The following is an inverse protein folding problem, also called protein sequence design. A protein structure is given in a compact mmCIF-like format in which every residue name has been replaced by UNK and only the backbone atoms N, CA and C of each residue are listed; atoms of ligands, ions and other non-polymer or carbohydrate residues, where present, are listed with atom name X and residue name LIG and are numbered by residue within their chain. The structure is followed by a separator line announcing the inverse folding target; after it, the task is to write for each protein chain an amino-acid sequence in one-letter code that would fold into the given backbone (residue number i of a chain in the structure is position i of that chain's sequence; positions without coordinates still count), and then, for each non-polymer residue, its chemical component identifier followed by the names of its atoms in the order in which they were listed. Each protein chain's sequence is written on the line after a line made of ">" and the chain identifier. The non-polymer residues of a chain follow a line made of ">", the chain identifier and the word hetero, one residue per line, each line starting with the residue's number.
data_IF_511570526268
#
_entry.id   IF_511570526268
#
_cell.length_a   1.000
_cell.length_b   1.000
_cell.length_c   1.000
_cell.angle_alpha   90.00
_cell.angle_beta   90.00
_cell.angle_gamma   90.00
#
_symmetry.space_group_name_H-M   'P 1'
#
loop_
_entity.id
_entity.type
_entity.pdbx_description
1 polymer ?
#
# COMPACT_ATOMS: atom_id res chain seq x y z
N UNK A 1 0.27 -2.42 19.02
CA UNK A 1 -0.85 -1.70 18.63
C UNK A 1 0.13 -1.84 17.26
N UNK A 2 -0.84 -1.74 16.59
CA UNK A 2 -0.05 -1.97 15.05
C UNK A 2 0.32 -0.60 14.29
N UNK A 3 1.68 -1.06 13.89
CA UNK A 3 2.11 0.43 13.36
C UNK A 3 1.00 0.99 12.01
N UNK A 4 0.98 1.63 11.48
CA UNK A 4 -0.07 2.51 10.70
C UNK A 4 1.04 2.19 8.78
N UNK A 5 2.32 2.51 9.11
CA UNK A 5 3.00 2.20 8.38
C UNK A 5 2.85 -0.03 7.80
N UNK A 6 2.51 -0.72 8.87
CA UNK A 6 2.72 -2.14 8.59
C UNK A 6 1.16 -2.47 8.02
N UNK A 7 -0.25 -1.78 8.56
CA UNK A 7 -1.30 -1.66 8.01
C UNK A 7 -1.06 -1.28 6.70
N UNK A 8 -0.98 -0.62 5.93
CA UNK A 8 -0.72 0.14 4.72
C UNK A 8 0.07 -0.80 3.96
N UNK A 9 1.20 -1.55 4.53
CA UNK A 9 2.23 -2.04 3.63
C UNK A 9 1.37 -3.63 3.67
N UNK A 10 0.72 -3.85 4.16
CA UNK A 10 -0.46 -5.18 4.21
C UNK A 10 -0.96 -5.31 3.40
N UNK A 11 -1.80 -3.75 3.53
CA UNK A 11 -2.53 -3.50 2.02
C UNK A 11 -2.66 -3.20 0.94
N UNK A 12 -1.04 -2.91 1.00
CA UNK A 12 -0.68 -2.39 -0.48
C UNK A 12 -0.21 -4.47 -0.96
N UNK A 13 0.41 -4.96 -0.37
CA UNK A 13 0.53 -6.27 -0.97
C UNK A 13 -0.94 -7.12 -1.02
N UNK A 14 -1.79 -6.52 -0.81
CA UNK A 14 -3.36 -7.75 -0.77
C UNK A 14 -4.00 -7.08 -2.05
N UNK A 15 -3.75 -5.80 -2.37
CA UNK A 15 -4.35 -5.12 -3.38
C UNK A 15 -3.25 -5.65 -4.59
N UNK A 16 -2.00 -6.13 -4.57
CA UNK A 16 -0.87 -6.23 -5.53
C UNK A 16 -1.20 -7.70 -6.35
N UNK A 17 -1.64 -8.79 -4.94
CA UNK A 17 -2.61 -9.51 -5.03
C UNK A 17 -3.63 -9.88 -6.16
N UNK A 18 -4.32 -8.90 -5.43
CA UNK A 18 -5.96 -8.82 -6.29
C UNK A 18 -5.42 -8.45 -7.82
N UNK A 19 -4.86 -7.19 -7.72
CA UNK A 19 -4.35 -6.84 -9.24
C UNK A 19 -3.98 -8.02 -9.86
N UNK A 20 -3.42 -8.99 -9.70
CA UNK A 20 -2.81 -10.11 -10.53
C UNK A 20 -3.46 -11.30 -10.98
N UNK A 21 -4.92 -11.16 -10.05
CA UNK A 21 -5.63 -11.98 -10.09
C UNK A 21 -6.89 -11.18 -11.20
N UNK A 22 -7.09 -10.40 -11.25
CA UNK A 22 -7.97 -9.57 -11.61
C UNK A 22 -8.45 -9.81 -13.03
N UNK A 23 -9.62 -9.87 -13.58
CA UNK A 23 -10.11 -10.40 -14.74
C UNK A 23 -10.45 -9.74 -15.62
N UNK A 24 -10.63 -8.47 -15.74
CA UNK A 24 -10.18 -7.28 -16.25
C UNK A 24 -9.70 -6.09 -16.32
N UNK A 25 -9.53 -5.66 -17.41
CA UNK A 25 -8.08 -4.40 -17.62
C UNK A 25 -8.67 -3.24 -16.32
N UNK A 26 -10.29 -3.29 -16.01
CA UNK A 26 -10.57 -2.00 -15.19
C UNK A 26 -10.24 -2.61 -13.75
N UNK A 27 -10.46 -3.82 -13.62
CA UNK A 27 -10.00 -3.91 -11.83
C UNK A 27 -9.03 -4.50 -12.13
N UNK A 28 -7.64 -4.48 -12.75
CA UNK A 28 -6.25 -4.27 -13.12
C UNK A 28 -6.08 -3.44 -12.63
N UNK A 29 -6.87 -2.16 -12.90
CA UNK A 29 -6.01 -1.23 -13.02
C UNK A 29 -6.20 -0.58 -11.71
N UNK A 30 -7.36 -0.65 -11.08
CA UNK A 30 -8.15 -0.22 -9.66
C UNK A 30 -7.47 -0.71 -8.86
N UNK A 31 -6.96 -2.24 -8.64
CA UNK A 31 -6.02 -2.31 -7.85
C UNK A 31 -4.79 -2.33 -7.79
N UNK A 32 -4.45 -1.63 -8.98
CA UNK A 32 -2.96 -1.24 -9.20
C UNK A 32 -2.47 -0.22 -8.89
N UNK A 33 -3.72 0.88 -8.86
CA UNK A 33 -4.02 2.34 -8.10
C UNK A 33 -3.85 2.28 -6.35
N UNK A 34 -4.55 1.41 -6.43
CA UNK A 34 -4.76 1.45 -4.61
C UNK A 34 -3.67 0.64 -4.30
N UNK A 35 -2.80 -0.15 -4.95
CA UNK A 35 -1.50 -0.76 -4.68
C UNK A 35 -0.21 0.34 -4.24
N UNK A 36 -0.36 1.60 -5.27
CA UNK A 36 0.66 2.38 -5.24
C UNK A 36 0.23 3.41 -4.38
N UNK A 37 -1.03 3.52 -3.93
CA UNK A 37 -1.50 4.65 -3.19
C UNK A 37 -1.18 3.94 -1.62
N UNK A 38 -1.38 2.62 -1.25
CA UNK A 38 -1.18 2.06 0.14
C UNK A 38 0.33 2.00 0.23
N UNK A 39 1.09 2.21 -0.93
CA UNK A 39 2.75 1.92 -0.88
C UNK A 39 3.33 3.10 -0.51
N UNK A 40 2.79 3.98 -1.20
CA UNK A 40 2.96 5.85 -0.40
C UNK A 40 2.51 5.70 1.03
N UNK A 41 1.54 5.88 0.87
CA UNK A 41 1.12 6.08 2.43
C UNK A 41 2.19 5.20 3.48
N UNK A 42 1.83 4.14 3.30
CA UNK A 42 3.39 3.32 4.20
C UNK A 42 4.79 4.36 4.20
N UNK A 43 4.82 4.43 2.58
CA UNK A 43 6.23 5.19 2.88
C UNK A 43 6.05 6.86 3.73
N UNK A 44 5.07 6.78 3.67
CA UNK A 44 4.85 8.61 4.40
C UNK A 44 5.31 8.55 5.82
N UNK A 45 4.16 7.40 6.08
CA UNK A 45 4.35 6.93 7.54
C UNK A 45 5.80 6.41 7.90
N UNK A 46 6.40 6.01 7.53
CA UNK A 46 7.91 5.34 8.06
C UNK A 46 9.00 6.68 7.52
N UNK A 47 8.66 7.51 6.77
CA UNK A 47 9.63 8.92 6.48
C UNK A 47 9.15 9.77 7.54
N UNK A 48 8.14 9.86 8.22
CA UNK A 48 7.75 10.52 9.20
C UNK A 48 8.01 9.95 10.77
N UNK A 49 7.98 8.68 10.75
CA UNK A 49 8.58 8.27 12.29
C UNK A 49 9.77 8.39 11.99
N UNK A 50 11.21 8.40 10.65
CA UNK A 50 12.48 8.12 10.81
C UNK A 50 12.85 9.81 11.19
N UNK A 51 11.74 10.72 10.63
CA UNK A 51 12.09 12.42 10.65
C UNK A 51 12.04 12.63 12.52
N UNK A 52 11.01 11.96 13.12
CA UNK A 52 10.80 12.35 14.17
C UNK A 52 12.00 11.53 14.95
N UNK A 53 12.47 10.54 15.26
CA UNK A 53 13.39 9.82 15.88
C UNK A 53 14.92 10.75 15.52
N UNK A 54 15.06 11.33 14.17
CA UNK A 54 15.88 12.14 14.06
C UNK A 54 16.10 13.41 14.91
#
# INVERSE_FOLDING_TARGET
>A
MVSNARYYQRRAAAERVAAARAMTDQAREWHSKLTREFAARAEACSAGLTAVSA
#
